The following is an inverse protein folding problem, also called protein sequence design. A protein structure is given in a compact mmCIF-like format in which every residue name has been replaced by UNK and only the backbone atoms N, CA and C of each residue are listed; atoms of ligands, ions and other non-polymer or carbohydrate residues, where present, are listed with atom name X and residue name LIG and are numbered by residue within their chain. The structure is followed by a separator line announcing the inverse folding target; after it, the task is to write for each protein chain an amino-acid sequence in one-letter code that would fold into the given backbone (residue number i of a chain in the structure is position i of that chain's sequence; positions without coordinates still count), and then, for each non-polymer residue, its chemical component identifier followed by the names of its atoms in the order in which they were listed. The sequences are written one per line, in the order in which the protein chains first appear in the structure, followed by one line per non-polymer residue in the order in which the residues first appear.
data_IF_648871533405
#
_entry.id   IF_648871533405
#
_cell.length_a   1.000
_cell.length_b   1.000
_cell.length_c   1.000
_cell.angle_alpha   90.00
_cell.angle_beta   90.00
_cell.angle_gamma   90.00
#
_symmetry.space_group_name_H-M   'P 1'
#
loop_
_entity.id
_entity.type
_entity.pdbx_description
1 polymer ?
#
# COMPACT_ATOMS: atom_id res chain seq x y z
N UNK A 1 3.83 -13.04 36.27
CA UNK A 1 5.00 -13.03 34.97
C UNK A 1 3.67 -12.55 33.96
N UNK A 2 4.40 -11.33 33.49
CA UNK A 2 3.65 -10.48 32.51
C UNK A 2 3.80 -11.06 31.40
N UNK A 3 2.86 -11.90 30.26
CA UNK A 3 3.47 -12.38 29.52
C UNK A 3 3.05 -11.40 27.70
N UNK A 4 4.74 -11.35 27.80
CA UNK A 4 4.86 -10.08 26.72
C UNK A 4 3.81 -10.33 25.31
N UNK A 5 2.74 -10.62 25.28
CA UNK A 5 1.86 -11.17 23.81
C UNK A 5 2.67 -10.05 22.98
N UNK A 6 3.31 -10.50 22.30
CA UNK A 6 4.14 -9.87 21.36
C UNK A 6 2.74 -9.38 20.23
N UNK A 7 2.14 -8.04 20.10
CA UNK A 7 1.54 -7.65 19.56
C UNK A 7 1.60 -7.91 18.15
N UNK A 8 0.41 -8.57 17.51
CA UNK A 8 0.32 -9.02 16.07
C UNK A 8 1.19 -7.82 15.05
N UNK A 9 1.98 -8.09 14.18
CA UNK A 9 2.15 -6.86 13.40
C UNK A 9 1.57 -6.93 12.24
N UNK A 10 1.83 -5.89 11.48
CA UNK A 10 1.11 -5.64 10.25
C UNK A 10 2.54 -5.28 9.18
N UNK A 11 2.60 -6.05 8.53
CA UNK A 11 3.41 -5.63 7.13
C UNK A 11 3.03 -5.80 5.81
N UNK A 12 3.11 -5.10 5.12
CA UNK A 12 2.97 -4.97 3.32
C UNK A 12 4.03 -6.16 2.77
N UNK A 13 3.39 -6.93 2.40
CA UNK A 13 4.26 -8.00 1.94
C UNK A 13 4.60 -8.24 0.64
N UNK A 14 3.47 -7.10 -0.01
CA UNK A 14 3.68 -7.14 -1.50
C UNK A 14 3.03 -5.82 -2.38
N UNK A 15 3.45 -5.02 -2.63
CA UNK A 15 2.99 -3.98 -3.49
C UNK A 15 2.74 -3.99 -5.01
N UNK A 16 1.33 -4.14 -5.75
CA UNK A 16 1.13 -4.39 -6.68
C UNK A 16 1.01 -3.07 -7.82
N UNK A 17 1.60 -2.33 -8.71
CA UNK A 17 1.73 -1.31 -9.22
C UNK A 17 1.13 -1.68 -10.47
N UNK A 18 0.52 -1.06 -11.77
CA UNK A 18 0.29 -1.05 -12.63
C UNK A 18 -0.42 0.22 -13.32
N UNK A 19 0.30 0.50 -14.27
CA UNK A 19 0.15 2.04 -14.99
C UNK A 19 -0.42 1.58 -16.74
N UNK A 20 -1.36 2.05 -16.76
CA UNK A 20 -2.20 2.01 -18.37
C UNK A 20 -1.84 3.25 -18.69
N UNK A 21 -1.87 3.69 -19.92
CA UNK A 21 -1.96 4.76 -20.58
C UNK A 21 -2.91 4.44 -21.34
N UNK A 22 -3.95 5.84 -20.99
CA UNK A 22 -5.33 5.86 -21.74
C UNK A 22 -5.61 6.81 -22.42
N UNK A 23 -5.10 7.18 -23.79
CA UNK A 23 -4.86 8.36 -24.51
C UNK A 23 -3.99 9.25 -23.94
N UNK A 24 -3.92 10.13 -23.85
CA UNK A 24 -2.72 11.01 -23.47
C UNK A 24 -2.69 11.29 -21.67
N UNK A 25 -3.85 10.37 -21.18
CA UNK A 25 -3.29 10.40 -19.55
C UNK A 25 -2.80 9.11 -18.99
N UNK A 26 -1.86 8.95 -17.76
CA UNK A 26 -1.74 7.38 -17.44
C UNK A 26 -2.66 7.54 -16.64
N UNK A 27 -3.26 6.02 -16.76
CA UNK A 27 -3.83 5.76 -15.13
C UNK A 27 -3.43 4.42 -14.39
N UNK A 28 -3.02 4.57 -12.87
CA UNK A 28 -2.08 3.61 -12.68
C UNK A 28 -2.88 3.51 -11.08
N UNK A 29 -3.38 2.19 -11.01
CA UNK A 29 -3.68 0.96 -9.78
C UNK A 29 -2.96 0.49 -8.94
N UNK A 30 -2.62 0.98 -7.92
CA UNK A 30 -1.92 0.37 -6.49
C UNK A 30 -3.07 -0.69 -6.09
N UNK A 31 -2.26 -1.67 -5.77
CA UNK A 31 -2.81 -2.73 -4.79
C UNK A 31 -1.71 -3.23 -3.49
N UNK A 32 -2.33 -3.05 -2.07
CA UNK A 32 -1.16 -3.47 -1.10
C UNK A 32 -1.69 -4.51 -0.72
N UNK A 33 -0.96 -5.48 -0.58
CA UNK A 33 -1.15 -7.05 0.37
C UNK A 33 -0.75 -6.87 1.74
N UNK A 34 -1.44 -6.70 2.76
CA UNK A 34 -1.60 -6.38 4.11
C UNK A 34 -1.53 -8.12 4.82
N UNK A 35 -0.23 -8.49 5.48
CA UNK A 35 -0.34 -9.78 5.99
C UNK A 35 0.59 -9.27 7.55
N UNK A 36 0.46 -10.47 8.61
CA UNK A 36 1.05 -10.25 9.51
C UNK A 36 2.22 -11.03 9.66
N UNK A 37 3.39 -11.37 10.74
CA UNK A 37 4.38 -11.95 10.83
C UNK A 37 4.22 -13.49 10.62
N UNK A 38 2.98 -14.27 10.58
CA UNK A 38 2.56 -15.71 10.21
C UNK A 38 2.50 -15.68 8.67
N UNK A 39 2.03 -14.57 7.40
CA UNK A 39 1.50 -14.46 6.43
C UNK A 39 0.45 -14.59 6.54
N UNK A 40 -0.64 -14.16 7.64
CA UNK A 40 -1.83 -14.40 7.52
C UNK A 40 -2.61 -13.11 6.60
N UNK A 41 -3.17 -12.98 6.23
CA UNK A 41 -3.99 -11.91 5.71
C UNK A 41 -5.07 -11.62 6.70
N UNK A 42 -4.81 -9.90 6.51
CA UNK A 42 -5.43 -9.24 7.68
C UNK A 42 -6.59 -8.52 6.88
N UNK A 43 -7.72 -8.44 7.00
CA UNK A 43 -8.69 -7.60 6.89
C UNK A 43 -8.84 -6.58 8.02
N UNK A 44 -9.35 -5.07 7.14
CA UNK A 44 -10.02 -4.29 8.13
C UNK A 44 -8.76 -3.17 8.12
N UNK A 45 -7.21 -3.62 8.24
CA UNK A 45 -6.47 -2.72 8.25
C UNK A 45 -6.81 -1.39 7.28
N UNK A 46 -6.54 -0.64 8.24
CA UNK A 46 -6.40 1.00 6.98
C UNK A 46 -5.12 1.22 6.83
N UNK A 47 -4.35 1.03 5.38
CA UNK A 47 -3.61 1.66 4.88
C UNK A 47 -4.09 2.86 4.52
N UNK A 48 -2.50 3.85 4.66
CA UNK A 48 -2.32 4.88 3.94
C UNK A 48 -0.95 4.61 3.23
N UNK A 49 -1.28 5.66 1.77
CA UNK A 49 -0.36 5.57 0.85
C UNK A 49 -0.08 7.12 0.11
N UNK A 50 0.98 7.08 -0.30
CA UNK A 50 1.50 8.75 -1.19
C UNK A 50 2.04 8.33 -2.23
N UNK A 51 1.31 9.00 -3.51
CA UNK A 51 1.60 8.30 -4.77
C UNK A 51 2.73 9.23 -4.95
N UNK A 52 3.76 9.53 -5.70
CA UNK A 52 4.60 10.15 -5.98
C UNK A 52 4.08 10.63 -7.81
N UNK A 53 3.84 11.38 -8.42
CA UNK A 53 3.45 11.49 -10.12
C UNK A 53 5.06 12.33 -10.38
N UNK A 54 5.42 12.47 -12.25
CA UNK A 54 7.12 12.95 -12.44
C UNK A 54 6.64 14.04 -12.45
N UNK A 55 5.42 14.99 -12.30
CA UNK A 55 5.38 16.64 -12.20
C UNK A 55 5.72 16.60 -11.21
N UNK A 56 6.11 15.87 -10.16
CA UNK A 56 6.22 16.29 -8.51
C UNK A 56 5.10 16.93 -7.47
N UNK A 57 3.64 16.28 -8.03
CA UNK A 57 3.07 16.57 -7.52
C UNK A 57 2.82 15.22 -6.68
N UNK A 58 2.16 14.80 -5.45
CA UNK A 58 1.94 13.89 -4.34
C UNK A 58 0.77 14.02 -4.16
N UNK A 59 -0.19 12.79 -4.28
CA UNK A 59 -1.44 12.17 -3.57
C UNK A 59 -1.13 11.42 -2.31
N UNK A 60 -1.93 11.91 -1.21
CA UNK A 60 -2.10 11.17 -0.07
C UNK A 60 -3.50 10.08 -0.29
N UNK A 61 -3.53 8.69 -0.02
CA UNK A 61 -4.69 8.06 -0.17
C UNK A 61 -4.59 7.31 0.86
N UNK A 62 -6.04 6.65 1.63
CA UNK A 62 -6.41 5.83 2.36
C UNK A 62 -7.52 4.35 2.08
N UNK A 63 -6.95 3.52 2.28
CA UNK A 63 -7.59 2.30 1.80
C UNK A 63 -8.16 1.37 2.89
N UNK A 64 -9.35 1.16 3.05
CA UNK A 64 -9.26 -0.44 3.86
C UNK A 64 -9.19 -1.81 2.99
N UNK A 65 -8.20 -2.39 3.98
CA UNK A 65 -7.99 -4.20 3.35
C UNK A 65 -9.44 -4.75 3.15
N UNK A 66 -9.49 -5.55 2.37
CA UNK A 66 -10.39 -5.92 1.80
C UNK A 66 -10.28 -7.79 2.65
N UNK A 67 -11.39 -8.32 2.92
CA UNK A 67 -11.27 -10.05 3.53
C UNK A 67 -10.02 -10.90 2.69
N UNK A 68 -9.23 -10.89 1.88
CA UNK A 68 -8.24 -10.98 1.43
C UNK A 68 -7.08 -10.22 1.86
N UNK A 69 -7.26 -9.24 3.01
CA UNK A 69 -5.61 -8.39 3.37
C UNK A 69 -5.63 -7.94 2.19
N UNK A 70 -6.37 -7.15 1.55
CA UNK A 70 -5.67 -6.76 -0.27
C UNK A 70 -6.66 -4.98 -0.02
N UNK A 71 -5.86 -3.69 0.06
CA UNK A 71 -5.98 -2.64 0.07
C UNK A 71 -5.63 -2.02 -1.40
N UNK A 72 -6.97 -1.65 -2.23
CA UNK A 72 -6.87 -1.18 -3.25
C UNK A 72 -6.47 0.25 -3.81
N UNK A 73 -6.21 1.12 -4.60
CA UNK A 73 -5.67 2.61 -4.82
C UNK A 73 -5.73 2.64 -6.06
N UNK A 74 -6.47 3.86 -6.80
CA UNK A 74 -6.22 4.20 -7.89
C UNK A 74 -5.95 6.00 -8.11
N UNK A 75 -4.76 6.12 -8.92
CA UNK A 75 -5.06 7.15 -9.34
C UNK A 75 -4.63 7.53 -10.81
N UNK A 76 -5.16 8.71 -11.71
CA UNK A 76 -5.26 9.09 -12.82
C UNK A 76 -4.87 10.24 -13.43
N UNK A 77 -4.75 10.65 -14.69
CA UNK A 77 -3.92 11.89 -15.11
C UNK A 77 -2.80 12.30 -14.66
N UNK A 78 -1.84 11.05 -14.52
CA UNK A 78 -0.45 10.98 -14.61
C UNK A 78 0.41 11.13 -16.22
N UNK A 79 1.25 11.97 -15.68
CA UNK A 79 1.87 12.66 -17.08
C UNK A 79 3.52 11.38 -16.86
N UNK A 80 3.19 9.77 -17.16
CA UNK A 80 4.52 8.85 -17.19
C UNK A 80 4.28 7.72 -16.05
N UNK A 81 5.49 7.87 -15.43
CA UNK A 81 5.95 6.95 -14.44
C UNK A 81 5.09 7.68 -12.61
N UNK A 82 4.95 6.51 -11.67
CA UNK A 82 4.44 6.83 -10.68
C UNK A 82 5.12 5.97 -9.74
N UNK A 83 5.50 6.40 -8.47
CA UNK A 83 5.84 5.45 -6.99
C UNK A 83 4.68 5.80 -6.37
N UNK A 84 4.45 4.86 -5.66
CA UNK A 84 3.99 4.37 -4.70
C UNK A 84 4.05 3.75 -3.58
N UNK A 85 4.44 4.91 -2.49
CA UNK A 85 4.97 4.97 -1.51
C UNK A 85 3.89 4.45 -0.25
N UNK A 86 4.04 3.42 0.53
CA UNK A 86 3.15 2.80 1.98
C UNK A 86 3.44 4.03 3.17
N UNK A 87 2.94 4.58 3.42
CA UNK A 87 3.08 5.75 5.21
C UNK A 87 3.10 4.87 5.89
N UNK A 88 1.98 4.55 6.20
CA UNK A 88 1.71 3.78 7.55
C UNK A 88 0.21 2.76 7.27
N UNK A 89 0.32 1.67 8.26
CA UNK A 89 -0.68 0.91 8.08
C UNK A 89 -1.22 1.07 9.92
N UNK A 90 -2.15 1.06 9.46
CA UNK A 90 -3.12 1.02 11.22
C UNK A 90 -4.39 0.03 11.11
N UNK A 91 -4.36 -1.17 12.30
CA UNK A 91 -5.31 -2.21 13.31
C UNK A 91 -5.18 -1.88 14.64
N UNK A 92 -6.46 -1.83 14.86
CA UNK A 92 -7.10 -2.03 16.29
C UNK A 92 -6.49 -3.13 17.09
N UNK A 93 -5.30 -3.25 17.64
CA UNK A 93 -4.49 -4.73 18.46
C UNK A 93 -3.23 -5.36 17.75
N UNK A 94 -2.97 -4.26 16.53
CA UNK A 94 -1.52 -4.91 15.84
C UNK A 94 -0.74 -3.31 15.71
N UNK A 95 0.73 -3.44 15.81
CA UNK A 95 1.73 -3.14 15.28
C UNK A 95 2.24 -2.80 13.96
N UNK A 96 2.37 -1.80 13.55
CA UNK A 96 2.86 -1.47 12.04
C UNK A 96 4.22 -2.15 12.35
N UNK A 97 4.84 -2.58 11.58
CA UNK A 97 6.22 -3.33 11.23
C UNK A 97 6.61 -2.81 9.65
N UNK A 98 7.15 -1.17 10.11
CA UNK A 98 8.20 -0.65 8.79
C UNK A 98 8.91 -1.31 8.28
N UNK A 99 9.63 -1.89 8.95
CA UNK A 99 11.21 -2.53 8.57
C UNK A 99 11.27 -4.30 8.09
N UNK A 100 10.07 -4.91 8.40
CA UNK A 100 9.78 -6.18 8.00
C UNK A 100 8.75 -5.65 6.22
N UNK A 101 8.10 -4.18 6.38
CA UNK A 101 7.44 -4.36 4.79
C UNK A 101 7.98 -3.46 3.66
N UNK A 102 7.26 -3.45 2.60
CA UNK A 102 7.26 -3.60 1.08
C UNK A 102 7.04 -2.22 1.34
N UNK A 103 7.31 -0.71 1.49
CA UNK A 103 7.37 0.50 1.63
C UNK A 103 6.84 0.89 0.46
N UNK A 104 7.20 0.98 -0.48
CA UNK A 104 7.06 1.49 -1.65
C UNK A 104 7.67 0.23 -3.13
N UNK A 105 7.07 1.11 -4.25
CA UNK A 105 7.03 0.45 -5.92
C UNK A 105 6.53 1.72 -6.52
N UNK A 106 7.76 1.19 -7.18
CA UNK A 106 7.09 2.22 -8.53
C UNK A 106 6.89 1.92 -9.84
N UNK A 107 6.05 2.25 -10.57
CA UNK A 107 5.36 1.88 -11.92
C UNK A 107 5.70 2.64 -13.22
N UNK A 108 5.67 2.26 -14.30
CA UNK A 108 5.79 2.64 -15.83
C UNK A 108 4.76 2.36 -16.42
N UNK A 109 4.45 3.52 -16.91
CA UNK A 109 3.35 3.03 -18.33
C UNK A 109 3.65 2.18 -19.41
N UNK A 110 3.20 1.26 -19.45
CA UNK A 110 3.90 0.38 -20.64
C UNK A 110 3.09 0.97 -21.79
#
# INVERSE_FOLDING_TARGET
MSATTSAPVLRSTKITVTARTSGTAVNATGKVAVQDANGLAIPGATVAITWKVPSGATQRQTAVTSSRGMASFAITDIAGSCTLTVTDTTKAGYTFDAAGSVLTRKARSR
#
